data_IF_063533165435
#
_entry.id   IF_063533165435
#
_cell.length_a   1.000
_cell.length_b   1.000
_cell.length_c   1.000
_cell.angle_alpha   90.00
_cell.angle_beta   90.00
_cell.angle_gamma   90.00
#
_symmetry.space_group_name_H-M   'P 1'
#
loop_
_entity.id
_entity.type
_entity.pdbx_description
1 polymer ?
#
# COMPACT_ATOMS: atom_id res chain seq x y z
N UNK A 1 0.42 -9.33 25.41
CA UNK A 1 1.97 -10.01 24.59
C UNK A 1 2.86 -9.19 25.13
N UNK A 2 3.91 -9.63 25.40
CA UNK A 2 5.12 -8.76 26.15
C UNK A 2 6.03 -8.10 24.64
N UNK A 3 6.16 -6.56 25.10
CA UNK A 3 6.35 -5.77 24.31
C UNK A 3 7.55 -6.51 23.45
N UNK A 4 8.66 -6.25 22.94
CA UNK A 4 9.53 -6.90 22.05
C UNK A 4 10.20 -5.39 21.69
N UNK A 5 11.40 -5.18 22.80
CA UNK A 5 12.50 -4.13 22.54
C UNK A 5 12.76 -4.64 21.29
N UNK A 6 13.24 -3.09 20.55
CA UNK A 6 14.17 -2.55 18.93
C UNK A 6 15.01 -1.92 19.10
N UNK A 7 15.58 -1.65 20.42
CA UNK A 7 16.51 -0.43 21.17
C UNK A 7 17.26 0.01 20.17
N UNK A 8 18.32 -1.67 19.39
CA UNK A 8 19.33 -1.23 19.36
C UNK A 8 19.25 -1.42 17.65
N UNK A 9 18.01 -1.77 17.23
CA UNK A 9 17.87 -1.73 15.71
C UNK A 9 17.32 -0.51 15.36
N UNK A 10 16.31 0.04 15.87
CA UNK A 10 16.23 1.68 15.87
C UNK A 10 17.30 2.26 15.60
N UNK A 11 18.88 1.80 16.15
CA UNK A 11 19.88 2.76 15.31
C UNK A 11 20.15 3.17 13.88
N UNK A 12 19.21 1.81 13.10
CA UNK A 12 19.49 1.33 11.58
C UNK A 12 18.74 2.68 11.12
N UNK A 13 17.85 3.22 11.66
CA UNK A 13 17.22 4.73 11.37
C UNK A 13 17.77 5.54 11.26
N UNK A 14 19.15 5.87 11.53
CA UNK A 14 20.12 6.83 11.74
C UNK A 14 20.77 6.50 10.76
N UNK A 15 20.66 5.93 9.73
CA UNK A 15 21.88 5.41 8.64
C UNK A 15 21.95 6.62 7.81
N UNK A 16 23.26 6.85 7.53
CA UNK A 16 23.16 8.76 6.54
C UNK A 16 22.51 7.82 5.30
N UNK A 17 22.41 9.59 4.59
CA UNK A 17 21.54 8.99 2.68
C UNK A 17 23.18 8.46 2.28
N UNK A 18 22.74 7.38 1.38
CA UNK A 18 23.63 6.86 0.44
C UNK A 18 24.69 5.76 0.34
N UNK A 19 24.24 5.42 1.74
CA UNK A 19 24.48 4.13 2.45
C UNK A 19 23.37 3.36 2.80
N UNK A 20 24.42 2.00 2.79
CA UNK A 20 23.11 0.54 2.22
C UNK A 20 22.31 0.17 4.10
N UNK A 21 21.37 -0.08 3.70
CA UNK A 21 20.36 -0.10 5.11
C UNK A 21 20.68 -1.70 4.93
N UNK A 22 20.41 -2.54 6.22
CA UNK A 22 20.28 -4.07 6.05
C UNK A 22 19.42 -4.11 7.62
N UNK A 23 17.93 -4.53 7.21
CA UNK A 23 17.47 -5.12 8.38
C UNK A 23 16.09 -5.80 8.29
N UNK A 24 15.12 -5.99 8.79
CA UNK A 24 13.45 -5.77 8.47
C UNK A 24 13.08 -5.41 8.25
N UNK A 25 11.71 -6.14 7.33
CA UNK A 25 10.81 -4.92 6.53
C UNK A 25 10.30 -4.10 7.26
N UNK A 26 9.80 -3.86 8.71
CA UNK A 26 9.25 -3.04 9.77
C UNK A 26 10.36 -1.93 9.95
N UNK A 27 11.45 -2.27 10.02
CA UNK A 27 12.46 -1.10 9.82
C UNK A 27 12.51 -0.35 9.06
N UNK A 28 12.26 -0.84 7.73
CA UNK A 28 12.72 -0.28 6.05
C UNK A 28 11.29 0.84 6.14
N UNK A 29 10.69 0.36 6.31
CA UNK A 29 9.37 1.01 6.57
C UNK A 29 8.94 2.46 7.63
N UNK A 30 9.37 1.98 8.70
CA UNK A 30 9.64 3.37 9.93
C UNK A 30 11.19 4.15 8.75
N UNK A 31 12.48 3.46 8.18
CA UNK A 31 13.32 4.60 7.70
C UNK A 31 12.45 5.48 6.70
N UNK A 32 11.76 4.81 5.74
CA UNK A 32 11.04 5.14 4.67
C UNK A 32 10.32 6.37 5.35
N UNK A 33 9.26 6.14 5.85
CA UNK A 33 8.58 7.32 6.86
C UNK A 33 9.37 8.37 6.99
N UNK A 34 10.38 8.29 7.93
CA UNK A 34 11.49 9.33 7.84
C UNK A 34 11.54 10.36 7.21
N UNK A 35 12.28 8.98 5.96
CA UNK A 35 13.01 10.03 4.58
C UNK A 35 11.79 10.53 3.80
N UNK A 36 10.23 10.83 4.08
CA UNK A 36 9.20 10.96 3.41
C UNK A 36 9.09 12.49 3.91
N UNK A 37 9.57 12.29 5.32
CA UNK A 37 9.08 13.84 6.47
C UNK A 37 7.88 13.61 6.79
N UNK A 38 7.64 12.28 7.09
CA UNK A 38 6.23 12.24 8.21
C UNK A 38 5.84 13.15 9.48
N UNK A 39 4.95 13.85 9.66
CA UNK A 39 4.61 15.22 10.61
C UNK A 39 4.07 14.45 12.17
N UNK A 40 3.47 13.30 11.69
CA UNK A 40 2.78 12.10 12.76
C UNK A 40 2.52 10.67 12.40
N UNK A 41 2.56 10.02 13.15
CA UNK A 41 2.56 8.75 12.94
C UNK A 41 1.64 8.08 14.56
N UNK A 42 0.06 7.45 14.47
CA UNK A 42 -0.70 6.66 15.15
C UNK A 42 -0.52 5.27 14.23
N UNK A 43 -0.85 4.34 15.62
CA UNK A 43 -1.45 3.15 15.62
C UNK A 43 -2.40 2.57 16.50
N UNK A 44 -2.50 0.95 16.05
CA UNK A 44 -3.14 0.53 17.08
C UNK A 44 -2.60 -1.00 16.59
N UNK A 45 -1.91 -2.30 17.69
CA UNK A 45 -1.12 -3.32 17.72
C UNK A 45 -1.99 -4.11 17.59
N UNK A 46 -1.55 -4.81 16.22
CA UNK A 46 -2.04 -6.47 15.61
C UNK A 46 -1.20 -6.76 14.89
N UNK A 47 -0.91 -8.22 15.25
CA UNK A 47 -0.17 -9.03 14.16
C UNK A 47 -0.93 -9.43 13.13
N UNK A 48 0.41 -8.87 11.41
CA UNK A 48 1.44 -9.59 11.77
C UNK A 48 2.09 -8.23 11.78
N UNK A 49 1.53 -7.24 11.60
CA UNK A 49 2.21 -5.71 11.98
C UNK A 49 2.51 -4.88 13.44
N UNK A 50 2.16 -5.76 14.39
CA UNK A 50 2.49 -5.64 15.43
C UNK A 50 3.67 -4.38 16.20
N UNK A 51 4.67 -5.30 15.58
CA UNK A 51 6.29 -4.66 15.88
C UNK A 51 6.92 -3.25 15.48
N UNK A 52 5.47 -3.14 14.03
CA UNK A 52 5.86 -1.64 13.84
C UNK A 52 5.95 -0.90 14.99
N UNK A 53 4.54 -0.71 15.75
CA UNK A 53 4.23 -0.07 16.89
C UNK A 53 5.53 0.57 17.86
N UNK A 54 6.05 -0.92 18.54
CA UNK A 54 7.28 -1.38 18.94
C UNK A 54 8.33 -0.94 18.48
N UNK A 55 8.85 -0.57 17.28
CA UNK A 55 9.52 0.03 16.64
C UNK A 55 9.47 1.36 16.32
N UNK A 56 8.48 2.27 16.68
CA UNK A 56 8.27 3.49 16.48
C UNK A 56 7.83 4.12 17.91
N UNK A 57 7.62 3.41 19.02
CA UNK A 57 7.99 3.54 20.46
C UNK A 57 9.11 3.76 20.67
N UNK A 58 9.74 2.78 20.28
CA UNK A 58 11.57 2.81 20.84
C UNK A 58 12.16 3.96 19.84
N UNK A 59 11.60 4.00 18.74
CA UNK A 59 12.25 5.02 17.92
C UNK A 59 11.86 6.81 18.46
N UNK A 60 11.40 6.79 19.05
CA UNK A 60 11.04 8.24 19.74
C UNK A 60 11.90 9.30 20.12
N UNK A 61 13.19 8.69 20.42
CA UNK A 61 14.36 9.82 20.43
C UNK A 61 14.40 10.75 19.15
N UNK A 62 14.48 9.60 18.15
CA UNK A 62 14.55 10.00 16.87
C UNK A 62 13.19 11.29 16.06
N UNK A 63 12.13 10.78 16.35
CA UNK A 63 11.24 11.22 16.22
C UNK A 63 10.97 12.34 16.74
N UNK A 64 10.75 12.72 18.05
CA UNK A 64 11.22 14.00 18.57
C UNK A 64 12.32 15.23 18.31
N UNK A 65 12.96 14.16 17.40
CA UNK A 65 14.37 15.21 16.89
C UNK A 65 13.95 15.71 15.51
N UNK A 66 13.56 15.23 14.87
CA UNK A 66 12.75 15.24 13.55
C UNK A 66 11.26 16.22 13.92
N UNK A 67 10.69 16.27 14.80
CA UNK A 67 9.23 16.54 15.00
C UNK A 67 8.15 15.84 14.57
N UNK A 68 8.22 14.85 14.24
CA UNK A 68 7.23 13.78 14.02
C UNK A 68 6.46 13.38 15.73
N UNK A 69 5.35 13.64 15.62
CA UNK A 69 4.56 13.25 16.43
C UNK A 69 4.33 11.50 17.02
N UNK A 70 4.05 10.68 17.56
CA UNK A 70 3.79 9.34 17.80
C UNK A 70 2.79 9.54 19.18
N UNK A 71 2.01 8.65 18.64
CA UNK A 71 0.80 8.39 19.65
C UNK A 71 0.22 6.71 19.19
N UNK A 72 0.38 6.07 20.22
CA UNK A 72 -0.59 4.58 20.54
C UNK A 72 -1.59 4.72 20.53
N UNK A 73 -2.87 4.68 19.51
CA UNK A 73 -3.86 4.57 19.33
C UNK A 73 -5.55 3.98 20.61
N UNK A 74 -5.69 4.47 21.13
CA UNK A 74 -7.17 2.97 22.11
C UNK A 74 -7.68 2.24 21.10
N UNK A 75 -8.01 2.79 19.41
CA UNK A 75 -8.84 1.70 18.60
C UNK A 75 -7.82 1.90 17.21
N UNK A 76 -8.16 1.21 16.30
CA UNK A 76 -8.33 1.75 14.68
C UNK A 76 -8.84 2.53 14.15
N UNK A 77 -10.48 2.99 14.77
CA UNK A 77 -10.86 3.91 14.65
C UNK A 77 -9.78 5.16 15.06
N UNK A 78 -9.88 5.01 16.19
CA UNK A 78 -9.39 6.26 16.89
C UNK A 78 -7.80 6.99 15.88
N UNK A 79 -7.48 5.48 15.52
CA UNK A 79 -5.98 6.01 14.67
C UNK A 79 -6.13 6.15 13.67
N UNK A 80 -7.07 5.69 12.46
CA UNK A 80 -7.47 6.12 11.56
C UNK A 80 -8.39 7.73 11.53
N UNK A 81 -9.05 8.26 12.69
CA UNK A 81 -9.33 9.53 12.80
C UNK A 81 -8.02 10.86 12.96
N UNK A 82 -7.16 10.41 13.30
CA UNK A 82 -5.59 10.92 13.34
C UNK A 82 -4.98 11.53 12.12
N UNK A 83 -6.01 10.79 10.97
CA UNK A 83 -5.65 11.12 9.27
C UNK A 83 -6.10 12.50 9.26
N UNK A 84 -7.01 12.56 10.26
CA UNK A 84 -7.82 14.23 9.66
C UNK A 84 -6.77 15.57 9.88
N UNK A 85 -5.69 15.60 10.26
CA UNK A 85 -4.71 16.83 10.06
C UNK A 85 -4.42 17.06 8.68
N UNK A 86 -4.39 16.03 7.87
CA UNK A 86 -3.96 15.60 6.11
C UNK A 86 -4.90 16.04 5.59
N UNK A 87 -6.41 16.24 5.72
CA UNK A 87 -7.58 16.87 5.30
C UNK A 87 -7.43 18.18 5.34
N UNK A 88 -6.60 19.26 6.33
CA UNK A 88 -6.69 20.54 6.24
C UNK A 88 -5.32 21.00 6.01
N UNK A 89 -4.61 20.61 6.33
CA UNK A 89 -2.91 21.23 6.28
C UNK A 89 -2.17 20.41 5.48
N UNK A 90 -0.89 20.24 4.75
CA UNK A 90 0.23 19.89 3.86
C UNK A 90 1.36 19.07 4.85
N UNK A 91 -0.02 18.63 5.65
CA UNK A 91 0.97 17.78 6.66
C UNK A 91 0.91 15.79 6.79
N UNK A 92 1.74 14.99 6.14
CA UNK A 92 1.94 13.77 5.94
C UNK A 92 1.84 12.88 7.23
N UNK A 93 0.74 12.56 7.23
CA UNK A 93 0.27 11.48 8.29
C UNK A 93 0.59 9.97 8.35
N UNK A 94 0.91 9.55 8.65
CA UNK A 94 0.84 7.52 8.43
C UNK A 94 0.16 7.04 9.50
N UNK A 95 -0.30 6.21 9.73
CA UNK A 95 -1.54 5.38 10.41
C UNK A 95 -1.07 3.79 10.10
N UNK A 96 -0.88 2.64 11.94
CA UNK A 96 -0.72 0.89 11.17
C UNK A 96 -1.93 0.65 12.25
N UNK A 97 -2.47 -0.28 11.41
CA UNK A 97 -3.09 -1.51 12.29
C UNK A 97 -3.10 -3.02 11.60
N UNK A 98 -3.40 -3.97 11.99
CA UNK A 98 -4.06 -5.53 11.38
C UNK A 98 -5.48 -5.57 11.06
N UNK A 99 -5.43 -5.35 9.71
CA UNK A 99 -6.45 -5.67 8.53
C UNK A 99 -6.83 -7.38 8.48
N UNK A 100 -8.01 -7.56 7.86
CA UNK A 100 -9.06 -7.15 8.35
C UNK A 100 -9.97 -6.59 8.85
N UNK A 101 -10.19 -7.11 10.23
CA UNK A 101 -10.74 -6.70 11.44
C UNK A 101 -10.33 -5.05 12.46
N UNK A 102 -9.09 -5.00 12.15
CA UNK A 102 -9.05 -3.22 12.59
C UNK A 102 -9.49 -2.23 11.34
N UNK A 103 -9.43 -2.58 10.17
CA UNK A 103 -9.96 -2.28 8.71
C UNK A 103 -11.77 -2.35 9.40
N UNK A 104 -12.27 -3.37 9.37
CA UNK A 104 -13.48 -3.34 9.90
C UNK A 104 -14.00 -2.10 11.01
N UNK A 105 -13.20 -1.80 12.26
CA UNK A 105 -13.35 -1.68 12.92
C UNK A 105 -12.98 0.38 12.70
N UNK A 106 -12.02 0.84 11.64
CA UNK A 106 -11.40 1.76 11.21
C UNK A 106 -12.88 2.29 10.12
N UNK A 107 -13.22 1.36 9.66
CA UNK A 107 -14.08 1.67 8.18
C UNK A 107 -14.76 3.02 8.30
N UNK A 108 -15.93 3.18 9.24
CA UNK A 108 -16.29 4.87 9.37
C UNK A 108 -15.38 5.82 8.94
N UNK A 109 -14.35 6.11 10.05
CA UNK A 109 -13.69 6.85 9.74
C UNK A 109 -12.22 6.97 8.41
N UNK A 110 -11.98 6.14 8.13
CA UNK A 110 -11.54 5.93 6.74
C UNK A 110 -12.87 6.21 5.93
N UNK A 111 -14.04 6.37 5.56
CA UNK A 111 -15.19 6.54 4.72
C UNK A 111 -15.14 8.17 4.46
N UNK A 112 -15.14 8.80 6.02
CA UNK A 112 -14.82 10.06 5.93
C UNK A 112 -13.79 10.73 5.44
N UNK A 113 -12.71 10.71 5.67
CA UNK A 113 -11.55 10.68 5.32
C UNK A 113 -11.03 10.51 3.73
N UNK A 114 -11.73 9.52 3.03
CA UNK A 114 -11.64 9.01 1.47
C UNK A 114 -12.83 10.19 0.94
N UNK A 115 -13.43 10.48 1.28
CA UNK A 115 -14.48 11.35 0.97
C UNK A 115 -14.25 12.81 0.77
N UNK A 116 -13.92 13.44 1.64
CA UNK A 116 -13.31 14.63 2.34
C UNK A 116 -12.19 14.80 0.85
N UNK A 117 -11.33 14.09 1.30
CA UNK A 117 -10.35 13.65 0.28
C UNK A 117 -8.56 14.57 1.85
N UNK A 118 -7.70 14.52 0.93
CA UNK A 118 -6.71 14.79 1.63
C UNK A 118 -5.86 15.83 0.83
N UNK A 119 -5.16 16.80 1.28
CA UNK A 119 -4.45 17.46 1.28
C UNK A 119 -2.20 17.43 1.68
N UNK A 120 -2.32 17.02 2.53
CA UNK A 120 -0.87 16.64 2.49
C UNK A 120 -1.17 14.81 2.91
N UNK A 121 -0.14 14.18 2.31
CA UNK A 121 -0.15 12.50 1.99
C UNK A 121 -0.76 12.10 3.28
N UNK A 122 -1.62 10.84 3.09
CA UNK A 122 -1.86 10.48 3.95
C UNK A 122 -1.90 8.57 3.67
N UNK A 123 -1.20 8.32 4.21
CA UNK A 123 -0.42 6.75 4.04
C UNK A 123 -1.23 5.92 5.55
N UNK A 124 -2.28 4.63 5.31
CA UNK A 124 -2.30 3.50 6.11
C UNK A 124 -1.82 2.14 5.86
N UNK A 125 -0.92 2.19 6.96
CA UNK A 125 -0.26 0.59 6.39
C UNK A 125 -0.84 -0.48 7.55
N UNK A 126 -1.18 -1.33 6.04
CA UNK A 126 -1.85 -2.63 7.32
C UNK A 126 -1.28 -4.29 7.13
N UNK A 127 -1.30 -4.41 8.05
CA UNK A 127 -1.05 -5.90 8.29
C UNK A 127 -1.96 -6.98 7.98
N UNK A 128 -1.86 -7.58 6.68
CA UNK A 128 -2.67 -8.51 6.31
C UNK A 128 -2.10 -10.00 6.03
N UNK A 129 -2.74 -11.22 6.03
CA UNK A 129 -2.88 -12.13 6.47
C UNK A 129 -3.70 -13.17 6.15
N UNK A 130 -4.18 -12.95 5.07
CA UNK A 130 -5.43 -14.63 4.17
C UNK A 130 -4.65 -15.09 3.89
N UNK A 131 -4.86 -16.54 4.19
CA UNK A 131 -4.54 -17.55 4.28
C UNK A 131 -3.20 -18.28 4.82
N UNK A 132 -2.60 -17.20 6.23
CA UNK A 132 -2.04 -17.68 7.11
C UNK A 132 -2.27 -17.51 8.53
N UNK A 133 -1.07 -17.67 9.29
CA UNK A 133 -1.87 -18.42 10.68
C UNK A 133 -2.33 -17.23 12.00
N UNK A 134 -2.53 -16.11 11.40
CA UNK A 134 -2.82 -15.34 12.51
C UNK A 134 -4.23 -14.58 12.15
N UNK A 135 -4.59 -14.85 11.15
CA UNK A 135 -5.86 -13.95 10.86
C UNK A 135 -7.07 -15.14 11.29
N UNK A 136 -7.94 -14.02 11.84
CA UNK A 136 -9.03 -14.98 12.46
C UNK A 136 -10.35 -14.90 11.74
N UNK A 137 -11.15 -13.98 10.78
CA UNK A 137 -11.32 -13.90 9.45
C UNK A 137 -10.74 -14.10 8.05
N UNK A 138 -10.90 -14.50 7.17
CA UNK A 138 -10.28 -14.97 6.23
C UNK A 138 -11.21 -13.91 5.15
N UNK A 139 -11.07 -12.42 5.00
CA UNK A 139 -11.57 -11.64 4.26
C UNK A 139 -10.05 -10.62 3.72
N UNK A 140 -10.21 -9.58 3.11
CA UNK A 140 -9.00 -8.67 2.60
C UNK A 140 -9.78 -7.12 2.29
N UNK A 141 -8.32 -7.00 2.39
CA UNK A 141 -8.35 -5.13 2.71
C UNK A 141 -9.23 -4.64 1.12
N UNK A 142 -9.10 -5.50 0.11
CA UNK A 142 -9.26 -4.78 -1.28
C UNK A 142 -10.84 -4.16 -1.01
N UNK A 143 -11.36 -5.07 -0.37
CA UNK A 143 -12.83 -4.99 -0.37
C UNK A 143 -13.32 -3.00 0.30
N UNK A 144 -12.54 -2.77 1.16
CA UNK A 144 -12.41 -1.40 1.57
C UNK A 144 -11.72 -0.35 0.96
N UNK A 145 -10.94 -0.56 -0.03
CA UNK A 145 -10.14 0.39 -0.99
C UNK A 145 -11.25 0.75 -1.74
N UNK A 146 -11.87 -0.40 -2.54
CA UNK A 146 -13.07 -0.21 -3.63
C UNK A 146 -13.76 0.68 -2.60
N UNK A 147 -14.67 -0.16 -1.74
CA UNK A 147 -15.71 0.84 -0.70
C UNK A 147 -15.49 2.08 -0.65
N UNK A 148 -14.61 2.48 -0.01
CA UNK A 148 -13.74 3.94 0.04
C UNK A 148 -13.42 4.52 -0.96
N UNK A 149 -12.81 4.25 -2.19
CA UNK A 149 -11.85 4.37 -2.85
C UNK A 149 -10.22 5.20 -2.67
N UNK A 150 -10.22 4.09 -1.90
CA UNK A 150 -8.59 3.93 -1.37
C UNK A 150 -7.49 3.56 -2.47
N UNK A 151 -6.40 4.38 -2.38
CA UNK A 151 -5.98 3.32 -3.37
C UNK A 151 -4.58 2.19 -2.68
N UNK A 152 -4.76 1.10 -2.98
CA UNK A 152 -4.07 -0.01 -2.42
C UNK A 152 -3.02 -0.69 -3.28
N UNK A 153 -1.48 -0.10 -2.36
CA UNK A 153 -0.64 -0.59 -2.85
C UNK A 153 -0.31 -1.77 -2.41
N UNK A 154 0.18 -3.27 -2.58
CA UNK A 154 0.65 -4.91 -2.11
C UNK A 154 2.16 -4.48 -2.89
N UNK A 155 2.95 -4.14 -2.27
CA UNK A 155 4.39 -4.38 -3.06
C UNK A 155 5.00 -5.21 -3.24
N UNK A 156 5.93 -5.96 -4.41
CA UNK A 156 6.70 -7.13 -4.05
C UNK A 156 7.43 -7.12 -2.99
N UNK A 157 7.70 -8.47 -1.78
CA UNK A 157 8.21 -8.46 -0.39
C UNK A 157 9.78 -8.29 -0.85
N UNK A 158 10.17 -7.22 -1.06
CA UNK A 158 11.64 -6.74 -1.07
C UNK A 158 11.93 -5.71 -0.25
N UNK A 159 13.15 -4.84 0.21
CA UNK A 159 13.16 -4.03 0.95
C UNK A 159 13.06 -2.90 -0.49
N UNK A 160 13.89 -3.04 -1.15
CA UNK A 160 13.50 -1.56 -2.36
C UNK A 160 12.60 -1.59 -2.71
N UNK A 161 11.51 -2.45 -2.69
CA UNK A 161 10.00 -2.13 -3.13
C UNK A 161 8.99 -1.91 -2.17
N UNK A 162 9.26 -2.42 -1.03
CA UNK A 162 8.86 -1.84 0.09
C UNK A 162 8.77 0.09 0.55
N UNK A 163 9.74 0.07 0.16
CA UNK A 163 10.65 1.64 0.71
C UNK A 163 9.76 2.40 -0.12
N UNK A 164 10.09 2.10 -1.47
CA UNK A 164 9.78 2.64 -2.89
C UNK A 164 8.31 3.16 -2.99
N UNK A 165 7.69 1.93 -2.24
CA UNK A 165 6.02 2.10 -1.78
C UNK A 165 5.35 2.56 -1.13
N UNK A 166 6.01 2.76 -0.02
CA UNK A 166 6.03 4.01 1.41
C UNK A 166 6.12 5.54 0.49
N UNK A 167 7.53 5.76 -0.26
CA UNK A 167 7.55 6.84 -1.23
C UNK A 167 6.79 7.17 -2.11
N UNK A 168 6.08 6.30 -2.82
CA UNK A 168 5.24 6.67 -3.87
C UNK A 168 3.55 6.93 -3.17
N UNK A 169 3.87 6.42 -2.37
CA UNK A 169 2.09 6.25 -1.45
C UNK A 169 2.27 7.79 -0.61
N UNK A 170 2.68 8.19 -0.45
CA UNK A 170 2.50 9.36 0.13
C UNK A 170 2.33 10.71 -1.10
N UNK A 171 3.60 10.44 -2.43
CA UNK A 171 3.11 11.31 -3.39
C UNK A 171 2.17 10.67 -4.11
N UNK A 172 1.74 9.76 -4.60
CA UNK A 172 0.20 9.23 -5.03
C UNK A 172 -0.60 10.10 -4.12
N UNK A 173 -0.91 9.76 -3.04
CA UNK A 173 -1.73 10.72 -1.99
C UNK A 173 -1.77 12.33 -2.56
N UNK A 174 -0.95 12.26 -2.35
CA UNK A 174 -1.05 14.38 -2.43
C UNK A 174 -1.13 14.30 -3.97
N UNK A 175 -0.75 13.46 -5.18
CA UNK A 175 -0.64 13.94 -6.42
C UNK A 175 -2.71 13.96 -7.08
N UNK A 176 -3.24 12.80 -5.94
CA UNK A 176 -4.62 12.60 -6.20
C UNK A 176 -5.36 12.98 -5.47
N UNK A 177 -4.96 13.78 -4.30
CA UNK A 177 -5.66 13.97 -3.11
C UNK A 177 -6.68 12.97 -2.49
N UNK A 178 -5.85 11.99 -2.11
CA UNK A 178 -6.53 10.32 -1.86
C UNK A 178 -5.68 9.81 -0.80
N UNK A 179 -6.48 9.26 -0.03
CA UNK A 179 -5.25 8.59 1.06
C UNK A 179 -5.56 6.99 0.43
N UNK A 180 -3.79 6.80 0.84
CA UNK A 180 -3.23 5.34 0.16
C UNK A 180 -3.11 4.14 0.90
N UNK A 181 -3.43 3.15 1.30
CA UNK A 181 -3.47 1.81 1.59
C UNK A 181 -1.84 1.44 1.50
N UNK A 182 -1.29 1.26 2.35
CA UNK A 182 -0.19 -0.07 1.75
C UNK A 182 -0.08 -1.18 2.94
N UNK A 183 -0.49 -2.56 1.89
CA UNK A 183 -0.83 -3.62 2.40
C UNK A 183 0.84 -4.29 2.64
N UNK A 184 1.00 -4.42 3.76
CA UNK A 184 2.23 -5.44 4.12
C UNK A 184 1.88 -7.14 4.68
N UNK A 185 1.86 -8.02 3.53
CA UNK A 185 1.66 -9.46 3.99
C UNK A 185 2.64 -10.38 5.05
N UNK A 186 2.35 -11.03 5.81
CA UNK A 186 3.14 -11.74 6.95
C UNK A 186 4.43 -11.39 6.42
N UNK A 187 4.80 -12.26 4.90
CA UNK A 187 6.29 -12.37 4.60
C UNK A 187 7.08 -10.65 4.26
N UNK A 188 6.11 -9.72 4.11
CA UNK A 188 6.95 -8.56 3.68
C UNK A 188 7.20 -7.91 5.00
N UNK A 189 6.31 -8.25 6.02
CA UNK A 189 6.53 -7.57 7.30
C UNK A 189 7.90 -8.24 8.15
N UNK A 190 8.24 -9.09 8.01
CA UNK A 190 9.64 -10.19 8.56
C UNK A 190 10.58 -10.40 7.57
N UNK A 191 10.19 -9.82 5.65
CA UNK A 191 11.43 -10.03 5.08
C UNK A 191 12.75 -9.10 5.26
N UNK A 192 13.66 -10.14 5.18
CA UNK A 192 15.54 -9.74 5.44
C UNK A 192 15.48 -8.96 4.53
N UNK A 193 16.26 -7.77 4.55
CA UNK A 193 16.86 -6.98 2.83
C UNK A 193 18.20 -6.22 2.90
N UNK A 194 18.18 -5.15 2.17
CA UNK A 194 19.30 -4.39 1.98
C UNK A 194 18.07 -2.84 1.10
N UNK A 195 18.62 -1.81 0.97
CA UNK A 195 18.52 -0.96 0.26
C UNK A 195 19.26 0.52 0.74
N UNK A 196 19.75 1.34 -0.29
CA UNK A 196 20.34 2.45 -0.36
C UNK A 196 19.62 3.58 0.29
N UNK A 197 19.73 4.03 1.61
CA UNK A 197 18.75 4.87 2.06
C UNK A 197 19.11 6.47 1.41
N UNK A 198 17.75 7.26 1.72
CA UNK A 198 17.86 8.77 1.90
C UNK A 198 17.62 9.49 3.02
N UNK A 199 17.84 10.75 3.00
CA UNK A 199 18.09 11.69 4.07
C UNK A 199 16.47 11.89 4.58
N UNK A 200 16.63 11.98 6.48
CA UNK A 200 15.75 11.62 6.72
C UNK A 200 15.52 13.40 7.26
N UNK A 201 14.10 13.40 6.93
CA UNK A 201 13.42 14.85 6.77
C UNK A 201 12.78 15.27 7.90
N UNK A 202 12.48 16.63 8.58
CA UNK A 202 11.29 16.72 8.99
C UNK A 202 10.33 17.15 8.55
N UNK A 203 8.87 17.08 8.85
CA UNK A 203 8.01 17.79 8.11
C UNK A 203 8.26 19.34 7.55
N UNK A 204 7.72 18.81 6.40
CA UNK A 204 7.27 20.34 5.85
C UNK A 204 6.69 21.31 6.16
N UNK A 205 5.62 21.03 6.69
CA UNK A 205 4.84 21.56 8.01
C UNK A 205 4.59 20.92 9.03
N UNK A 206 4.74 21.34 9.82
CA UNK A 206 4.38 20.87 11.28
C UNK A 206 3.13 20.73 11.87
N UNK A 207 2.87 19.84 12.83
CA UNK A 207 1.42 20.00 13.59
C UNK A 207 1.52 21.28 14.63
N UNK A 208 2.73 22.01 14.62
CA UNK A 208 2.66 23.33 15.65
C UNK A 208 2.52 24.25 14.88
N UNK A 209 2.75 24.08 13.59
CA UNK A 209 2.49 25.68 12.75
C UNK A 209 0.85 25.35 12.52
N UNK A 210 0.32 24.10 12.65
CA UNK A 210 -0.78 23.89 11.85
C UNK A 210 -2.07 24.60 13.63
N UNK A 211 -1.53 24.10 14.53
CA UNK A 211 -1.77 25.04 16.29
C UNK A 211 -1.96 26.32 16.67
N UNK A 212 -0.49 26.89 15.28
CA UNK A 212 -0.32 28.12 15.49
C UNK A 212 -1.40 28.97 14.96
N UNK A 213 -1.32 28.33 13.59
CA UNK A 213 -2.45 29.01 12.96
C UNK A 213 -3.36 28.55 12.05
N UNK A 214 -4.92 27.58 13.32
CA UNK A 214 -5.63 26.56 12.25
C UNK A 214 -6.15 27.50 11.28
N UNK A 215 -6.79 26.81 10.40
CA UNK A 215 -7.76 26.74 9.28
C UNK A 215 -8.72 25.76 9.50
N UNK A 216 -9.76 26.06 8.89
CA UNK A 216 -10.95 25.60 8.73
C UNK A 216 -11.38 25.40 7.40
N UNK A 217 -12.05 24.78 6.81
CA UNK A 217 -12.82 24.40 5.37
C UNK A 217 -13.76 23.31 5.76
N UNK A 218 -14.89 24.07 5.69
CA UNK A 218 -16.17 23.13 5.33
C UNK A 218 -16.61 22.24 4.79
N UNK A 219 -15.83 23.24 3.28
CA UNK A 219 -16.30 22.35 2.32
C UNK A 219 -15.79 21.13 1.91
N UNK A 220 -15.16 20.44 2.67
CA UNK A 220 -14.12 19.25 3.22
C UNK A 220 -15.04 17.84 4.27
N UNK A 221 -15.94 18.75 4.54
CA UNK A 221 -17.05 18.06 5.98
C UNK A 221 -17.80 17.15 4.91
N UNK A 222 -18.02 16.17 5.21
CA UNK A 222 -18.67 14.93 4.38
C UNK A 222 -20.40 15.04 4.90
N UNK A 223 -20.59 16.07 4.81
CA UNK A 223 -21.84 16.42 5.01
C UNK A 223 -22.45 16.99 3.41
N UNK A 224 -24.12 17.13 3.43
CA UNK A 224 -24.73 17.51 2.15
C UNK A 224 -24.49 19.18 2.22
N UNK A 225 -24.80 19.67 1.34
CA UNK A 225 -24.13 19.59 0.23
C UNK A 225 -23.22 18.96 -0.49
N UNK A 226 -21.66 19.19 0.44
CA UNK A 226 -20.50 18.90 0.06
C UNK A 226 -20.26 17.55 -0.19
N UNK A 227 -21.11 16.51 0.51
CA UNK A 227 -21.65 14.87 -0.31
C UNK A 227 -20.89 14.58 -1.46
N UNK A 228 -22.26 15.38 -2.81
CA UNK A 228 -22.19 15.29 -4.25
C UNK A 228 -21.21 15.54 -4.64
N UNK A 229 -20.34 16.80 -3.88
CA UNK A 229 -19.50 17.80 -4.62
C UNK A 229 -18.24 16.07 -4.48
N UNK A 230 -17.51 16.18 -3.90
CA UNK A 230 -16.42 14.90 -2.89
C UNK A 230 -16.70 13.55 -3.87
N UNK A 231 -17.53 13.61 -4.21
CA UNK A 231 -18.21 11.89 -5.18
C UNK A 231 -17.73 12.51 -6.57
N UNK A 232 -18.30 13.45 -7.31
CA UNK A 232 -17.87 13.85 -7.97
C UNK A 232 -16.50 14.32 -7.97
N UNK A 233 -15.73 14.60 -7.32
CA UNK A 233 -14.14 15.16 -7.01
C UNK A 233 -13.59 13.62 -7.19
N UNK A 234 -13.81 12.48 -6.51
CA UNK A 234 -13.53 11.53 -6.28
C UNK A 234 -13.16 11.00 -8.07
N UNK A 235 -13.94 10.37 -8.59
CA UNK A 235 -14.82 10.24 -9.93
C UNK A 235 -13.81 11.31 -11.27
N UNK A 236 -13.81 12.48 -11.09
CA UNK A 236 -13.48 13.06 -12.71
C UNK A 236 -12.15 13.80 -12.31
N UNK A 237 -11.41 13.80 -11.01
CA UNK A 237 -10.52 14.56 -10.73
C UNK A 237 -9.74 13.73 -10.37
N UNK A 238 -9.56 13.00 -9.18
CA UNK A 238 -8.81 12.06 -8.08
C UNK A 238 -8.67 10.95 -8.80
N UNK A 239 -9.06 9.97 -9.28
CA UNK A 239 -9.59 8.67 -9.80
C UNK A 239 -7.88 8.99 -11.59
N UNK A 240 -8.81 9.46 -12.20
CA UNK A 240 -7.53 9.94 -13.06
C UNK A 240 -6.10 10.83 -12.98
N UNK A 241 -6.37 11.75 -11.92
CA UNK A 241 -5.17 11.82 -10.81
C UNK A 241 -4.09 10.85 -11.07
N UNK A 242 -4.56 9.93 -10.06
CA UNK A 242 -4.20 8.83 -9.37
C UNK A 242 -3.46 7.50 -10.81
N UNK A 243 -4.33 7.22 -11.76
CA UNK A 243 -3.69 6.77 -12.70
C UNK A 243 -2.65 7.05 -13.57
N UNK A 244 -3.35 8.44 -14.00
CA UNK A 244 -1.93 9.08 -14.54
C UNK A 244 -0.73 9.10 -13.47
N UNK A 245 -0.80 9.14 -11.95
CA UNK A 245 0.48 9.20 -11.33
C UNK A 245 1.18 7.94 -11.45
N UNK A 246 0.34 7.07 -11.41
CA UNK A 246 0.72 5.14 -11.14
C UNK A 246 1.59 5.07 -12.96
N UNK A 247 1.29 5.06 -13.71
CA UNK A 247 1.89 4.94 -15.31
C UNK A 247 2.79 5.85 -15.53
N UNK A 248 2.92 6.83 -15.02
CA UNK A 248 4.27 8.26 -15.15
C UNK A 248 4.88 7.63 -14.40
N UNK A 249 5.01 6.98 -12.85
CA UNK A 249 5.76 6.88 -12.23
C UNK A 249 5.86 5.12 -12.46
N UNK A 250 5.44 4.35 -13.20
CA UNK A 250 5.83 3.10 -13.61
C UNK A 250 5.81 1.95 -12.32
N UNK A 251 4.85 2.46 -11.21
CA UNK A 251 4.56 1.79 -10.22
C UNK A 251 4.40 0.09 -9.87
N UNK A 252 3.90 -0.29 -11.64
CA UNK A 252 3.60 -2.25 -11.60
C UNK A 252 4.67 -2.50 -12.62
N UNK A 253 5.29 -3.66 -12.45
CA UNK A 253 6.32 -3.94 -13.41
C UNK A 253 6.02 -5.32 -14.06
N UNK A 254 6.55 -5.20 -15.37
CA UNK A 254 6.82 -6.06 -16.40
C UNK A 254 7.98 -6.72 -16.79
N UNK A 255 8.05 -7.88 -16.48
CA UNK A 255 9.37 -9.21 -16.74
C UNK A 255 8.96 -10.06 -18.38
N UNK A 256 9.94 -9.94 -19.27
CA UNK A 256 9.76 -10.22 -20.10
C UNK A 256 9.83 -11.47 -20.11
N UNK A 257 9.50 -12.56 -21.42
CA UNK A 257 10.15 -13.82 -21.19
C UNK A 257 9.83 -14.47 -22.42
N UNK A 258 10.70 -15.75 -22.84
CA UNK A 258 10.56 -16.49 -24.37
C UNK A 258 9.30 -16.76 -24.41
N UNK A 259 8.20 -17.49 -23.62
CA UNK A 259 7.28 -17.77 -23.69
C UNK A 259 6.32 -16.63 -24.19
N UNK A 260 6.61 -15.48 -25.12
CA UNK A 260 4.98 -15.00 -25.23
C UNK A 260 3.79 -14.63 -25.91
N UNK A 261 3.05 -15.83 -26.30
CA UNK A 261 2.39 -16.69 -26.08
C UNK A 261 1.42 -16.52 -25.11
N UNK A 262 1.66 -16.77 -23.88
CA UNK A 262 1.10 -16.61 -22.39
C UNK A 262 1.74 -15.81 -21.69
N UNK A 263 0.76 -15.38 -20.58
CA UNK A 263 1.21 -14.17 -19.49
C UNK A 263 0.48 -14.75 -17.98
N UNK A 264 1.65 -14.12 -16.94
CA UNK A 264 0.98 -14.32 -15.87
C UNK A 264 0.86 -12.88 -15.67
N UNK A 265 -0.57 -13.05 -14.52
CA UNK A 265 -0.54 -11.39 -14.19
C UNK A 265 -0.53 -11.70 -12.36
N UNK A 266 0.06 -11.10 -11.46
CA UNK A 266 -0.26 -11.27 -10.25
C UNK A 266 -0.25 -10.13 -9.25
N UNK A 267 -0.62 -10.03 -8.01
CA UNK A 267 -0.08 -9.47 -7.19
C UNK A 267 1.30 -8.88 -6.85
N UNK A 268 1.78 -7.80 -6.02
CA UNK A 268 3.16 -7.74 -6.02
C UNK A 268 3.39 -8.95 -4.85
N UNK A 269 2.74 -8.43 -3.36
CA UNK A 269 2.80 -9.44 -2.49
C UNK A 269 2.60 -10.69 -2.52
N UNK A 270 2.42 -11.32 -4.07
CA UNK A 270 2.56 -13.11 -3.88
C UNK A 270 3.91 -13.41 -5.69
N UNK A 271 4.57 -11.85 -5.78
CA UNK A 271 5.55 -12.56 -6.52
C UNK A 271 6.10 -13.56 -6.10
N UNK A 272 7.00 -13.38 -5.09
CA UNK A 272 7.77 -14.92 -4.92
C UNK A 272 7.50 -16.07 -4.55
N UNK A 273 5.63 -15.86 -4.19
CA UNK A 273 5.47 -17.59 -4.11
C UNK A 273 5.22 -17.86 -5.83
N UNK A 274 4.50 -16.90 -6.20
CA UNK A 274 4.11 -17.61 -7.80
C UNK A 274 5.98 -17.63 -8.84
N UNK A 275 6.48 -16.94 -8.46
CA UNK A 275 8.06 -17.33 -8.91
C UNK A 275 8.63 -18.94 -8.12
N UNK A 276 8.55 -19.14 -7.32
CA UNK A 276 8.70 -20.58 -6.45
C UNK A 276 7.89 -21.57 -7.29
N UNK A 277 7.00 -21.23 -7.89
CA UNK A 277 5.74 -21.84 -8.34
C UNK A 277 6.38 -23.01 -9.87
N UNK A 278 6.41 -21.31 -10.34
CA UNK A 278 7.03 -21.62 -11.78
C UNK A 278 8.31 -22.34 -12.14
N UNK A 279 9.48 -22.01 -11.15
CA UNK A 279 10.83 -22.65 -10.87
C UNK A 279 10.38 -24.01 -10.66
N UNK A 280 9.41 -24.59 -9.93
CA UNK A 280 9.14 -25.90 -9.58
C UNK A 280 8.83 -26.55 -10.92
N UNK A 281 8.23 -25.65 -11.87
CA UNK A 281 8.00 -26.35 -13.50
C UNK A 281 9.10 -25.92 -14.16
N UNK A 282 10.00 -25.40 -14.09
CA UNK A 282 11.46 -25.11 -14.98
C UNK A 282 11.25 -24.16 -15.76
N UNK A 283 9.84 -22.70 -15.57
CA UNK A 283 10.19 -22.20 -15.88
C UNK A 283 10.00 -20.58 -15.12
N UNK A 284 11.20 -20.33 -14.41
CA UNK A 284 11.75 -19.11 -13.80
C UNK A 284 13.22 -19.95 -13.55
N UNK A 285 14.02 -18.64 -12.74
CA UNK A 285 15.67 -19.06 -12.19
C UNK A 285 15.12 -18.77 -10.80
N UNK A 286 16.35 -18.64 -9.66
CA UNK A 286 16.73 -17.98 -8.75
C UNK A 286 16.97 -16.37 -8.74
N UNK A 287 17.34 -16.00 -9.52
CA UNK A 287 17.63 -14.70 -10.20
C UNK A 287 16.62 -13.74 -10.74
N UNK A 288 15.63 -14.48 -10.63
CA UNK A 288 14.16 -13.52 -11.28
C UNK A 288 13.84 -13.51 -12.15
N UNK A 289 14.36 -14.47 -12.88
CA UNK A 289 13.92 -14.72 -14.77
C UNK A 289 12.98 -15.72 -14.61
N UNK A 290 12.05 -15.21 -15.79
CA UNK A 290 10.96 -15.84 -16.03
C UNK A 290 11.03 -16.05 -16.93
N UNK A 291 10.57 -17.61 -17.90
CA UNK A 291 10.12 -17.95 -19.33
C UNK A 291 8.93 -17.53 -19.73
N UNK A 292 7.66 -17.11 -18.87
CA UNK A 292 6.53 -16.73 -18.95
C UNK A 292 6.86 -15.41 -18.63
N UNK A 293 6.24 -14.13 -19.66
CA UNK A 293 6.21 -13.06 -19.22
C UNK A 293 5.08 -12.77 -18.44
N UNK A 294 5.50 -11.84 -17.41
CA UNK A 294 5.07 -11.02 -15.90
C UNK A 294 4.74 -9.93 -15.78
N UNK A 295 3.40 -9.36 -15.38
CA UNK A 295 2.60 -8.44 -14.97
C UNK A 295 2.72 -8.23 -13.50
N UNK A 296 3.22 -7.26 -12.53
CA UNK A 296 3.08 -7.54 -11.03
C UNK A 296 3.05 -6.27 -10.68
N UNK A 297 1.22 -6.47 -10.66
CA UNK A 297 0.51 -5.50 -9.72
C UNK A 297 1.11 -4.93 -8.60
N UNK A 298 2.19 -4.26 -8.17
CA UNK A 298 2.35 -3.50 -6.84
C UNK A 298 1.10 -2.24 -6.63
N UNK A 299 0.50 -2.20 -7.21
CA UNK A 299 -0.80 -1.48 -7.04
C UNK A 299 -1.78 -2.21 -6.94
N UNK A 300 -2.34 -2.96 -6.11
CA UNK A 300 -3.80 -3.90 -6.70
C UNK A 300 -4.79 -2.86 -6.79
N UNK A 301 -5.35 -1.67 -6.39
CA UNK A 301 -6.39 -0.58 -6.65
C UNK A 301 -5.88 0.67 -6.71
N UNK A 302 -6.50 1.56 -7.88
CA UNK A 302 -7.31 0.70 -9.18
C UNK A 302 -6.31 -0.23 -9.66
N UNK A 303 -7.21 -1.02 -10.80
CA UNK A 303 -6.85 -2.01 -12.11
C UNK A 303 -6.42 -0.73 -12.99
N UNK A 304 -5.01 -0.67 -13.67
CA UNK A 304 -4.73 0.08 -14.76
C UNK A 304 -4.95 -0.57 -16.28
N UNK A 305 -6.17 -0.09 -16.87
CA UNK A 305 -6.62 -0.56 -18.15
C UNK A 305 -5.17 -0.41 -19.00
N UNK A 306 -4.98 0.14 -19.38
CA UNK A 306 -3.67 0.79 -20.29
C UNK A 306 -2.69 -0.26 -20.06
N UNK A 307 -2.38 -0.70 -18.80
CA UNK A 307 -1.29 -1.43 -18.41
C UNK A 307 -1.75 -3.10 -18.48
N UNK A 308 -2.65 -3.48 -18.38
CA UNK A 308 -3.98 -4.64 -18.61
C UNK A 308 -4.02 -5.05 -20.67
N UNK A 309 -4.14 -3.87 -20.94
CA UNK A 309 -4.29 -3.76 -22.09
C UNK A 309 -2.97 -4.51 -23.34
N UNK A 310 -1.87 -3.34 -22.61
CA UNK A 310 -0.40 -3.60 -22.86
C UNK A 310 0.13 -4.93 -22.95
N UNK A 311 -0.27 -5.73 -21.59
CA UNK A 311 -0.12 -6.89 -21.24
C UNK A 311 -0.71 -7.84 -21.99
N UNK A 312 -1.77 -7.71 -22.46
CA UNK A 312 -2.60 -8.97 -23.09
C UNK A 312 -2.54 -8.85 -24.64
N UNK A 313 -1.60 -7.86 -25.06
CA UNK A 313 -1.88 -7.93 -26.61
C UNK A 313 -1.03 -8.75 -27.13
N UNK A 314 -1.54 -9.35 -28.05
CA UNK A 314 -1.06 -10.87 -28.61
C UNK A 314 -0.71 -11.91 -28.08
N UNK A 315 -1.17 -12.18 -26.68
CA UNK A 315 -1.61 -13.51 -26.25
C UNK A 315 -2.55 -14.30 -26.04
N UNK A 316 -2.24 -15.50 -26.37
CA UNK A 316 -3.72 -16.19 -26.30
C UNK A 316 -4.45 -16.41 -24.88
N UNK A 317 -3.34 -16.56 -23.98
CA UNK A 317 -4.00 -16.49 -22.54
C UNK A 317 -3.27 -16.03 -21.34
N UNK A 318 -3.82 -15.74 -20.63
CA UNK A 318 -2.90 -14.94 -19.42
C UNK A 318 -3.82 -15.59 -17.76
N UNK A 319 -3.05 -15.62 -17.21
CA UNK A 319 -2.98 -16.55 -16.01
C UNK A 319 -3.47 -15.36 -14.83
N UNK A 320 -4.48 -15.25 -13.89
CA UNK A 320 -4.53 -14.68 -13.23
C UNK A 320 -3.75 -15.16 -11.04
N UNK A 321 -3.59 -14.49 -10.50
CA UNK A 321 -2.64 -15.42 -9.12
C UNK A 321 -3.01 -14.08 -8.65
N UNK A 322 -4.44 -14.31 -7.84
CA UNK A 322 -4.86 -13.68 -6.57
C UNK A 322 -4.94 -14.45 -5.41
N UNK A 323 -5.62 -14.33 -4.38
CA UNK A 323 -5.86 -14.61 -3.43
C UNK A 323 -7.16 -14.55 -3.14
N UNK A 324 -7.54 -15.88 -2.43
CA UNK A 324 -9.53 -15.63 -2.16
C UNK A 324 -10.21 -15.68 -2.96
N UNK A 325 -11.61 -15.23 -1.94
CA UNK A 325 -12.52 -15.21 -2.69
C UNK A 325 -13.40 -13.54 -1.83
N UNK A 326 -13.88 -13.06 -2.75
CA UNK A 326 -14.24 -12.65 -4.24
C UNK A 326 -12.52 -12.07 -5.31
N UNK A 327 -13.00 -13.23 -6.59
CA UNK A 327 -11.98 -13.06 -7.51
C UNK A 327 -11.79 -11.42 -8.31
N UNK A 328 -11.70 -10.29 -7.20
CA UNK A 328 -11.64 -8.72 -7.46
C UNK A 328 -10.96 -8.80 -8.93
N UNK A 329 -9.33 -9.15 -8.94
CA UNK A 329 -8.82 -8.17 -10.37
C UNK A 329 -9.21 -9.31 -11.57
N UNK A 330 -9.48 -10.87 -11.09
CA UNK A 330 -9.58 -11.59 -12.82
C UNK A 330 -11.16 -10.89 -13.37
N UNK A 331 -12.09 -10.31 -12.35
CA UNK A 331 -13.45 -9.49 -12.53
C UNK A 331 -12.75 -8.39 -13.08
N UNK A 332 -12.70 -7.23 -12.89
CA UNK A 332 -11.64 -6.51 -12.80
C UNK A 332 -10.88 -6.55 -14.20
N UNK A 333 -10.49 -7.21 -14.69
CA UNK A 333 -9.20 -7.73 -15.70
C UNK A 333 -10.40 -8.25 -17.02
N UNK A 334 -11.36 -8.77 -16.60
CA UNK A 334 -12.71 -9.36 -17.83
C UNK A 334 -12.87 -8.17 -18.40
N UNK A 335 -13.23 -7.26 -17.21
CA UNK A 335 -14.33 -6.43 -17.69
C UNK A 335 -13.34 -5.15 -18.43
N UNK A 336 -12.09 -4.90 -18.24
CA UNK A 336 -11.09 -3.81 -19.08
C UNK A 336 -10.83 -5.08 -20.64
N UNK A 337 -10.27 -6.32 -20.73
CA UNK A 337 -10.71 -6.58 -21.99
C UNK A 337 -11.83 -6.77 -22.53
N UNK A 338 -12.81 -7.29 -22.46
CA UNK A 338 -14.23 -7.29 -22.68
C UNK A 338 -14.80 -5.55 -23.20
N UNK A 339 -14.49 -5.01 -22.78
CA UNK A 339 -14.60 -3.38 -22.86
C UNK A 339 -14.02 -2.50 -24.46
N UNK A 340 -12.53 -3.72 -24.27
CA UNK A 340 -11.62 -3.06 -26.14
C UNK A 340 -11.59 -4.29 -26.81
N UNK A 341 -12.34 -5.48 -26.39
CA UNK A 341 -12.78 -6.56 -27.33
C UNK A 341 -11.44 -7.22 -27.87
N UNK A 342 -11.03 -7.67 -26.45
CA UNK A 342 -9.60 -8.28 -27.01
C UNK A 342 -9.80 -9.85 -26.42
N UNK A 343 -9.65 -10.87 -27.40
CA UNK A 343 -9.88 -12.07 -27.46
C UNK A 343 -8.69 -12.78 -26.40
N UNK A 344 -8.21 -12.52 -25.72
CA UNK A 344 -7.27 -13.15 -24.92
C UNK A 344 -8.19 -13.98 -23.48
N UNK A 345 -7.86 -15.08 -23.74
CA UNK A 345 -8.53 -15.84 -22.19
C UNK A 345 -8.06 -15.50 -21.69
N UNK A 346 -8.69 -15.78 -20.03
CA UNK A 346 -8.20 -15.36 -18.81
C UNK A 346 -8.52 -16.43 -18.26
N UNK A 347 -7.18 -16.85 -17.82
CA UNK A 347 -7.90 -18.10 -16.24
C UNK A 347 -7.04 -17.48 -15.11
N UNK A 348 -7.75 -17.88 -13.87
CA UNK A 348 -7.52 -17.92 -12.75
C UNK A 348 -8.41 -18.82 -11.59
N UNK A 349 -9.41 -18.37 -11.37
CA UNK A 349 -10.24 -19.66 -10.19
C UNK A 349 -11.25 -20.40 -10.56
N UNK A 350 -11.14 -20.23 -12.17
CA UNK A 350 -11.27 -22.00 -13.31
C UNK A 350 -10.36 -22.54 -12.88
N UNK A 351 -8.88 -22.03 -12.50
CA UNK A 351 -7.96 -23.23 -12.17
C UNK A 351 -7.47 -23.24 -10.69
N UNK A 352 -7.57 -22.08 -10.23
CA UNK A 352 -7.03 -21.87 -8.44
C UNK A 352 -8.51 -22.47 -7.65
N UNK A 353 -8.49 -22.74 -6.65
CA UNK A 353 -9.56 -22.62 -5.58
C UNK A 353 -9.69 -21.16 -4.97
N UNK A 354 -11.37 -21.08 -5.06
CA UNK A 354 -11.64 -20.02 -4.98
C UNK A 354 -11.24 -19.66 -3.75
N UNK A 355 -11.36 -20.67 -2.48
CA UNK A 355 -10.99 -20.52 -1.32
C UNK A 355 -10.54 -21.98 -1.25
N UNK A 356 -9.90 -21.70 0.40
CA UNK A 356 -8.95 -22.72 1.40
C UNK A 356 -7.70 -22.42 0.29
#
# INVERSE_FOLDING_TARGET
MAERSFKKEVEQLLVPAGTVFRGEGILAVTKALLECGVGYVAGYQGAPISHLMDVLADARPILDELGVHFESSASEACAAATLAPSMTYPIRGAVTWKSTVGTNVASDALANLASGGVIGGSLIIVGEDYGEGSSIMQERTHAFAMKSQIWLLDPRPNLPSIVNAVHHSFALSEASNTPVMLELRIRACHVHGSFVTRENRPPAFSLRQALDAPRRDTSRIVLPPAAFMHEHEKVLDRWPAAVRYIEENQLNEFFDGDINELGVIMLGGLYNNTMRALMHEDLADLYGGSRIPLYVMNVAYPVIDAEVLRFCEGKKAVLIVEEGQPDYHEQAIRAVLSRAGLSTIVHGKDLFSMAG
#
